data_IF_677950972549
#
_entry.id   IF_677950972549
#
_cell.length_a   1.000
_cell.length_b   1.000
_cell.length_c   1.000
_cell.angle_alpha   90.00
_cell.angle_beta   90.00
_cell.angle_gamma   90.00
#
_symmetry.space_group_name_H-M   'P 1'
#
loop_
_entity.id
_entity.type
_entity.pdbx_description
1 polymer ?
#
# COMPACT_ATOMS: atom_id res chain seq x y z
N UNK A 1 21.05 5.37 5.67
CA UNK A 1 21.84 5.19 4.33
C UNK A 1 21.38 3.89 3.95
N UNK A 2 21.86 3.71 2.16
CA UNK A 2 21.41 2.72 1.34
C UNK A 2 22.26 1.37 2.52
N UNK A 3 21.74 -0.12 2.92
CA UNK A 3 22.40 -0.81 2.73
C UNK A 3 23.69 -1.47 1.69
N UNK A 4 23.94 -2.45 1.78
CA UNK A 4 24.69 -2.85 0.73
C UNK A 4 24.24 -4.05 -0.08
N UNK A 5 24.69 -3.65 -1.76
CA UNK A 5 23.94 -4.38 -2.71
C UNK A 5 23.69 -5.94 -2.35
N UNK A 6 24.98 -6.79 -1.31
CA UNK A 6 24.98 -8.01 -1.06
C UNK A 6 23.29 -8.46 0.37
N UNK A 7 23.30 -7.59 1.14
CA UNK A 7 22.72 -7.36 1.64
C UNK A 7 20.81 -7.29 1.58
N UNK A 8 21.08 -6.62 0.47
CA UNK A 8 19.03 -6.59 -0.14
C UNK A 8 19.15 -7.30 -1.24
N UNK A 9 19.78 -8.02 -1.77
CA UNK A 9 19.90 -9.41 -3.27
C UNK A 9 18.87 -9.92 -2.59
N UNK A 10 17.76 -10.10 -3.68
CA UNK A 10 17.78 -9.84 -5.01
C UNK A 10 17.36 -8.68 -5.39
N UNK A 11 16.74 -7.85 -4.63
CA UNK A 11 16.53 -6.18 -4.75
C UNK A 11 17.54 -5.65 -4.52
N UNK A 12 17.04 -3.70 -5.04
CA UNK A 12 18.36 -3.10 -4.80
C UNK A 12 18.08 -1.91 -3.94
N UNK A 13 19.49 -0.78 -3.45
CA UNK A 13 18.80 0.12 -2.47
C UNK A 13 19.23 1.41 -3.09
N UNK A 14 18.40 2.41 -3.28
CA UNK A 14 18.83 3.55 -3.93
C UNK A 14 17.98 4.87 -2.48
N UNK A 15 19.29 5.69 -3.11
CA UNK A 15 18.46 7.32 -1.90
C UNK A 15 17.76 8.00 -2.52
N UNK A 16 16.27 7.94 -3.04
CA UNK A 16 15.06 9.24 -3.39
C UNK A 16 15.13 9.94 -2.18
N UNK A 17 15.20 11.11 -2.83
CA UNK A 17 14.75 12.45 -2.19
C UNK A 17 15.25 12.06 -0.57
N UNK A 18 16.47 11.79 -0.39
CA UNK A 18 17.20 11.54 0.92
C UNK A 18 16.87 10.61 1.94
N UNK A 19 16.01 9.99 0.93
CA UNK A 19 15.08 8.52 1.79
C UNK A 19 15.89 7.19 1.15
N UNK A 20 16.43 6.31 2.08
CA UNK A 20 16.74 4.97 1.47
C UNK A 20 15.37 4.35 0.90
N UNK A 21 15.15 3.73 -0.39
CA UNK A 21 14.27 3.09 -0.49
C UNK A 21 14.76 1.41 -1.49
N UNK A 22 14.31 0.30 -0.59
CA UNK A 22 14.46 -1.14 -1.31
C UNK A 22 13.70 -1.05 -2.36
N UNK A 23 14.18 -1.35 -4.03
CA UNK A 23 13.39 -1.48 -4.78
C UNK A 23 13.67 -3.02 -5.44
N UNK A 24 12.26 -3.94 -5.46
CA UNK A 24 12.29 -5.18 -5.93
C UNK A 24 11.02 -5.23 -6.95
N UNK A 25 11.70 -6.47 -7.76
CA UNK A 25 10.83 -5.98 -9.03
C UNK A 25 10.91 -7.44 -9.46
N UNK A 26 9.88 -7.59 -10.65
CA UNK A 26 9.96 -9.18 -11.35
C UNK A 26 9.68 -10.12 -10.99
N UNK A 27 9.27 -10.34 -9.59
CA UNK A 27 9.00 -11.79 -8.78
C UNK A 27 7.63 -11.79 -9.00
N UNK A 28 7.95 -13.33 -8.65
CA UNK A 28 6.72 -14.38 -9.13
C UNK A 28 6.03 -14.74 -7.54
N UNK A 29 6.62 -14.62 -6.33
CA UNK A 29 6.12 -14.71 -4.99
C UNK A 29 6.44 -13.18 -4.29
N UNK A 30 5.73 -13.04 -3.19
CA UNK A 30 6.33 -11.96 -2.15
C UNK A 30 7.54 -12.62 -1.01
N UNK A 31 7.97 -14.02 -1.37
CA UNK A 31 8.46 -14.55 -0.46
C UNK A 31 10.03 -14.19 -1.06
N UNK A 32 10.21 -14.18 -2.45
CA UNK A 32 11.58 -13.70 -3.04
C UNK A 32 11.67 -12.23 -2.61
N UNK A 33 11.19 -11.09 -1.63
CA UNK A 33 11.76 -10.25 -1.16
C UNK A 33 12.10 -10.38 0.51
N UNK A 34 11.92 -12.27 0.90
CA UNK A 34 12.05 -11.73 2.59
C UNK A 34 13.80 -11.84 2.56
N UNK A 35 14.86 -12.11 2.13
CA UNK A 35 16.10 -11.79 2.16
C UNK A 35 16.13 -10.06 2.59
N UNK A 36 15.53 -9.21 1.71
CA UNK A 36 15.68 -7.81 1.73
C UNK A 36 15.07 -7.60 2.97
N UNK A 37 13.93 -7.89 3.15
CA UNK A 37 13.11 -7.44 4.14
C UNK A 37 13.63 -8.05 5.67
N UNK A 38 14.12 -9.17 5.35
CA UNK A 38 14.83 -9.51 7.01
C UNK A 38 16.34 -9.07 7.37
N UNK A 39 16.92 -8.78 6.67
CA UNK A 39 18.08 -8.35 6.75
C UNK A 39 18.24 -6.89 6.96
N UNK A 40 16.73 -5.77 6.57
CA UNK A 40 16.86 -4.78 6.62
C UNK A 40 15.95 -3.93 7.76
N UNK A 41 15.38 -4.88 8.94
CA UNK A 41 15.48 -4.98 10.14
C UNK A 41 16.27 -3.84 10.14
N UNK A 42 15.54 -2.68 11.59
CA UNK A 42 16.53 -2.00 12.08
C UNK A 42 16.93 -0.85 11.17
N UNK A 43 17.17 -0.77 9.91
CA UNK A 43 17.07 0.44 8.88
C UNK A 43 15.73 1.69 8.70
N UNK A 44 16.30 2.58 8.63
CA UNK A 44 15.22 2.98 8.25
C UNK A 44 15.44 3.82 7.19
N UNK A 45 14.31 2.98 6.35
CA UNK A 45 13.99 2.06 4.91
C UNK A 45 12.56 2.16 4.44
N UNK A 46 12.37 2.52 3.39
CA UNK A 46 11.09 2.68 2.27
C UNK A 46 11.08 1.55 1.37
N UNK A 47 9.75 1.09 0.91
CA UNK A 47 10.00 0.04 0.03
C UNK A 47 9.12 0.64 -0.97
N UNK A 48 9.72 -0.30 -2.09
CA UNK A 48 9.10 0.18 -3.88
C UNK A 48 9.26 -1.73 -4.34
N UNK A 49 7.55 -2.12 -4.40
CA UNK A 49 7.96 -3.10 -5.07
C UNK A 49 7.14 -3.40 -6.46
N UNK A 50 7.44 -3.56 -7.11
CA UNK A 50 7.17 -3.16 -9.24
C UNK A 50 7.33 -4.72 -9.33
N UNK A 51 5.57 -4.23 -10.14
CA UNK A 51 5.73 -5.45 -11.57
C UNK A 51 6.11 -6.95 -10.92
N UNK A 52 5.59 -7.32 -10.46
CA UNK A 52 5.68 -8.68 -9.62
C UNK A 52 3.89 -9.60 -9.10
N UNK A 53 4.03 -10.77 -9.50
CA UNK A 53 3.34 -11.44 -9.00
C UNK A 53 3.41 -12.06 -7.57
N UNK A 54 2.89 -11.01 -6.73
CA UNK A 54 3.00 -11.76 -4.86
C UNK A 54 2.43 -12.45 -4.43
N UNK A 55 0.89 -12.56 -5.04
CA UNK A 55 0.01 -13.66 -4.47
C UNK A 55 -0.24 -13.35 -3.14
N UNK A 56 -0.50 -13.46 -1.53
CA UNK A 56 -0.96 -13.06 -0.39
C UNK A 56 0.22 -12.68 -0.11
N UNK A 57 0.00 -11.37 0.35
CA UNK A 57 0.92 -10.29 1.55
C UNK A 57 0.30 -10.64 2.79
N UNK A 58 1.48 -11.62 3.77
CA UNK A 58 1.57 -11.37 5.03
C UNK A 58 0.73 -10.11 5.49
N UNK A 59 0.07 -10.03 7.01
CA UNK A 59 0.02 -8.63 7.44
C UNK A 59 0.59 -7.99 7.86
N UNK A 60 1.95 -8.89 8.59
CA UNK A 60 2.99 -8.40 9.05
C UNK A 60 4.22 -8.58 8.49
N UNK A 61 3.91 -9.05 6.84
CA UNK A 61 5.54 -8.91 6.10
C UNK A 61 6.58 -7.81 6.42
N UNK A 62 6.18 -6.14 6.89
CA UNK A 62 7.30 -5.33 7.02
C UNK A 62 7.28 -4.97 8.31
N UNK A 63 6.77 -6.09 9.38
CA UNK A 63 7.45 -6.00 10.81
C UNK A 63 8.93 -5.59 11.76
N UNK A 64 9.15 -4.68 12.55
CA UNK A 64 10.54 -4.15 12.86
C UNK A 64 10.56 -3.51 12.12
N UNK A 65 10.21 -2.97 10.89
CA UNK A 65 11.00 -1.85 9.99
C UNK A 65 10.25 -0.49 10.34
N UNK A 66 10.96 0.23 9.87
CA UNK A 66 10.19 2.37 10.02
C UNK A 66 10.21 2.64 8.67
N UNK A 67 9.31 2.77 8.08
CA UNK A 67 8.90 2.72 6.53
C UNK A 67 7.94 4.00 6.26
N UNK A 68 8.32 5.19 6.02
CA UNK A 68 7.40 6.49 5.80
C UNK A 68 7.17 6.07 4.57
N UNK A 69 7.04 5.40 3.75
CA UNK A 69 6.83 5.33 2.07
C UNK A 69 7.08 3.67 2.09
N UNK A 70 5.26 3.38 0.99
CA UNK A 70 5.64 2.00 0.72
C UNK A 70 4.65 2.63 -0.85
N UNK A 71 5.01 1.62 -1.39
CA UNK A 71 4.83 1.89 -3.29
C UNK A 71 5.00 0.25 -3.53
N UNK A 72 3.53 -0.07 -3.88
CA UNK A 72 3.24 -1.23 -4.64
C UNK A 72 2.89 -1.04 -6.08
N UNK A 73 3.59 -1.40 -6.70
CA UNK A 73 3.32 -0.81 -8.33
C UNK A 73 3.52 -1.91 -9.28
N UNK A 74 2.63 -2.07 -10.27
CA UNK A 74 2.12 -3.05 -11.42
C UNK A 74 2.55 -3.96 -10.99
N UNK A 75 2.09 -4.97 -9.98
CA UNK A 75 2.05 -6.14 -9.05
C UNK A 75 0.68 -6.82 -9.32
N UNK A 76 0.88 -8.49 -9.04
CA UNK A 76 -0.09 -9.08 -9.16
C UNK A 76 -0.34 -9.27 -8.03
N UNK A 77 -1.11 -9.12 -6.63
CA UNK A 77 -1.51 -8.97 -5.37
C UNK A 77 -3.18 -9.99 -5.18
N UNK A 78 -3.17 -11.14 -4.34
CA UNK A 78 -4.93 -11.74 -4.17
C UNK A 78 -5.12 -11.32 -2.86
N UNK A 79 -4.12 -10.87 -1.65
CA UNK A 79 -4.46 -10.56 -0.28
C UNK A 79 -2.96 -9.65 0.38
N UNK A 80 -3.76 -8.82 1.10
CA UNK A 80 -3.01 -8.13 1.81
C UNK A 80 -2.96 -8.51 3.60
N UNK A 81 -3.69 -9.57 4.06
CA UNK A 81 -3.74 -10.39 5.17
C UNK A 81 -4.67 -9.77 5.58
N UNK A 82 -5.52 -9.54 7.00
CA UNK A 82 -6.72 -9.32 7.76
C UNK A 82 -6.21 -7.86 8.18
N UNK A 83 -5.07 -7.78 8.36
CA UNK A 83 -4.10 -6.40 8.97
C UNK A 83 -2.97 -5.46 8.24
N UNK A 84 -3.34 -5.08 6.89
CA UNK A 84 -2.52 -4.85 6.10
C UNK A 84 -1.18 -4.03 6.62
N UNK A 85 -0.21 -4.19 6.44
CA UNK A 85 0.83 -3.41 7.21
C UNK A 85 1.27 -3.08 8.02
N UNK A 86 0.67 -4.37 9.08
CA UNK A 86 1.07 -4.50 10.74
C UNK A 86 1.84 -4.12 10.56
N UNK A 87 2.70 -3.35 11.78
CA UNK A 87 3.91 -3.16 12.03
C UNK A 87 4.70 -2.04 11.55
N UNK A 88 3.04 -1.03 10.81
CA UNK A 88 3.98 0.15 10.47
C UNK A 88 3.14 1.43 10.89
N UNK A 89 2.51 0.58 12.22
CA UNK A 89 1.21 1.68 12.30
C UNK A 89 1.75 3.00 12.92
N UNK A 90 2.73 3.15 13.37
CA UNK A 90 3.60 4.58 14.15
C UNK A 90 4.92 4.74 12.71
N UNK A 91 5.09 4.22 11.76
CA UNK A 91 6.00 5.24 10.85
C UNK A 91 5.36 5.43 9.55
N UNK A 92 4.21 4.85 8.85
CA UNK A 92 3.38 4.72 7.35
C UNK A 92 2.98 6.38 7.21
N UNK A 93 3.49 6.77 6.60
CA UNK A 93 2.61 8.26 5.82
C UNK A 93 2.40 8.03 4.53
N UNK A 94 2.61 7.27 3.87
CA UNK A 94 2.65 7.52 2.31
C UNK A 94 2.71 6.15 1.79
N UNK A 95 1.18 5.31 1.53
CA UNK A 95 0.91 4.42 0.39
C UNK A 95 0.61 4.93 -0.88
N UNK A 96 1.13 3.31 -1.46
CA UNK A 96 0.49 4.26 -2.97
C UNK A 96 0.29 2.36 -3.55
N UNK A 97 -0.53 2.29 -4.17
CA UNK A 97 -1.34 0.67 -4.56
C UNK A 97 -1.44 1.13 -5.84
N UNK A 98 -1.07 0.87 -7.22
CA UNK A 98 -1.72 1.44 -8.11
C UNK A 98 -1.19 -0.18 -9.18
N UNK A 99 -2.70 -0.36 -9.84
CA UNK A 99 -2.32 -1.37 -11.31
C UNK A 99 -2.07 -2.67 -10.57
N UNK A 100 -2.56 -3.25 -9.29
CA UNK A 100 -1.87 -4.30 -8.11
C UNK A 100 -2.81 -5.35 -8.45
N UNK A 101 -4.02 -5.06 -7.88
CA UNK A 101 -5.04 -5.85 -7.79
C UNK A 101 -5.77 -7.20 -8.62
N UNK A 102 -5.60 -8.07 -8.24
CA UNK A 102 -6.22 -9.13 -9.55
C UNK A 102 -7.25 -9.20 -8.75
N UNK A 103 -8.40 -8.49 -9.61
CA UNK A 103 -9.98 -8.59 -8.90
C UNK A 103 -10.50 -9.93 -8.94
N UNK A 104 -10.39 -10.87 -10.16
CA UNK A 104 -10.62 -12.01 -9.33
C UNK A 104 -10.61 -12.86 -8.05
N UNK A 105 -9.53 -11.99 -7.44
CA UNK A 105 -9.13 -13.20 -6.07
C UNK A 105 -9.15 -12.10 -4.90
N UNK A 106 -8.83 -10.64 -5.03
CA UNK A 106 -8.77 -9.51 -3.92
C UNK A 106 -9.78 -8.90 -2.92
N UNK A 107 -9.73 -9.89 -2.34
CA UNK A 107 -11.01 -9.39 -1.22
C UNK A 107 -11.03 -8.17 -0.58
N UNK A 108 -11.14 -6.70 -0.91
CA UNK A 108 -11.42 -5.53 -0.53
C UNK A 108 -11.99 -5.21 0.32
N UNK A 109 -12.54 -6.23 0.97
CA UNK A 109 -13.30 -5.48 2.04
C UNK A 109 -12.79 -6.13 3.46
N UNK A 110 -11.73 -6.73 3.33
CA UNK A 110 -10.85 -6.90 4.60
C UNK A 110 -9.25 -5.90 4.26
N UNK A 111 -9.27 -5.07 3.55
CA UNK A 111 -8.55 -4.20 3.55
C UNK A 111 -9.07 -2.70 4.35
N UNK A 112 -8.31 -2.38 5.40
CA UNK A 112 -8.67 -1.53 6.56
C UNK A 112 -7.49 -1.16 6.87
N UNK A 113 -7.36 0.02 6.96
CA UNK A 113 -5.88 0.91 7.37
C UNK A 113 -6.38 1.83 8.45
N UNK A 114 -7.19 1.35 9.38
CA UNK A 114 -7.60 2.33 10.21
C UNK A 114 -6.65 2.34 11.59
N UNK A 115 -5.89 1.13 11.62
CA UNK A 115 -4.70 1.00 12.56
C UNK A 115 -3.40 1.77 12.45
N UNK A 116 -3.09 2.27 11.05
CA UNK A 116 -2.08 3.35 10.40
C UNK A 116 -1.95 4.61 11.12
N UNK A 117 -1.59 4.93 12.25
CA UNK A 117 -1.93 6.00 13.21
C UNK A 117 -1.25 7.80 12.35
N UNK A 118 -0.29 7.04 11.40
CA UNK A 118 0.42 8.15 10.82
C UNK A 118 0.18 8.37 9.38
N UNK A 119 -0.64 7.66 8.62
CA UNK A 119 -0.96 7.55 7.00
C UNK A 119 -1.76 9.00 6.58
N UNK A 120 -1.36 9.80 5.90
CA UNK A 120 -1.58 10.94 5.91
C UNK A 120 -1.83 11.01 4.04
N UNK A 121 -1.69 10.07 3.51
CA UNK A 121 -1.29 10.00 2.05
C UNK A 121 -1.84 8.27 1.47
N UNK A 122 -3.16 8.13 0.84
CA UNK A 122 -2.94 7.46 0.34
C UNK A 122 -3.52 7.45 -0.78
N UNK A 123 -2.66 6.23 -2.01
CA UNK A 123 -3.41 6.41 -3.72
C UNK A 123 -2.92 5.19 -3.82
N UNK A 124 -4.74 4.75 -4.52
CA UNK A 124 -4.95 3.48 -4.57
C UNK A 124 -5.95 3.44 -5.65
N UNK A 125 -5.23 3.83 -6.92
CA UNK A 125 -5.39 4.15 -8.52
C UNK A 125 -5.45 3.11 -9.17
N UNK A 126 -6.03 2.87 -10.88
CA UNK A 126 -5.81 2.21 -11.29
C UNK A 126 -5.88 0.69 -11.49
N UNK A 127 -7.00 0.23 -10.11
CA UNK A 127 -6.89 -1.29 -9.81
C UNK A 127 -8.17 -1.62 -10.21
N UNK A 128 -8.72 -1.48 -11.40
CA UNK A 128 -10.41 -1.22 -11.41
C UNK A 128 -11.21 -2.01 -10.31
N UNK A 129 -11.24 -1.07 -9.69
CA UNK A 129 -12.22 -1.19 -8.31
C UNK A 129 -13.45 -0.27 -8.78
N UNK A 130 -14.80 -1.09 -8.78
CA UNK A 130 -15.72 -0.82 -9.44
C UNK A 130 -17.20 -0.40 -8.41
N UNK A 131 -16.66 -0.71 -7.24
CA UNK A 131 -17.86 -0.64 -6.26
C UNK A 131 -17.51 0.14 -5.18
N UNK A 132 -17.71 1.27 -4.55
CA UNK A 132 -17.02 2.36 -3.42
C UNK A 132 -17.80 2.55 -2.49
N UNK A 133 -17.82 1.12 -1.33
CA UNK A 133 -19.06 0.87 -0.69
C UNK A 133 -18.89 1.76 0.71
N UNK A 134 -20.20 2.19 1.18
CA UNK A 134 -20.15 2.56 2.71
C UNK A 134 -18.90 1.74 3.82
N UNK A 135 -18.93 0.44 3.74
CA UNK A 135 -17.48 0.12 4.77
C UNK A 135 -16.62 0.21 4.47
N UNK A 136 -16.16 0.62 3.30
CA UNK A 136 -14.24 -0.09 2.72
C UNK A 136 -13.91 1.49 3.37
N UNK A 137 -13.87 2.12 4.13
CA UNK A 137 -13.44 2.73 4.50
C UNK A 137 -14.27 3.28 5.84
N UNK A 138 -15.10 2.81 6.33
CA UNK A 138 -16.00 3.06 7.51
C UNK A 138 -15.13 2.77 9.00
N UNK A 139 -13.64 2.25 8.93
CA UNK A 139 -13.17 2.60 9.73
C UNK A 139 -11.57 2.98 9.08
N UNK A 140 -11.58 4.50 8.10
CA UNK A 140 -10.15 4.88 7.89
C UNK A 140 -9.66 5.68 9.56
N UNK A 141 -7.71 5.22 8.86
CA UNK A 141 -7.40 5.88 9.94
C UNK A 141 -7.70 7.32 10.07
N UNK A 142 -7.60 7.94 11.20
CA UNK A 142 -7.79 9.50 11.43
C UNK A 142 -6.91 10.40 10.81
N UNK A 143 -5.31 10.12 10.96
CA UNK A 143 -4.94 10.82 10.07
C UNK A 143 -4.97 10.90 8.78
N UNK A 144 -5.94 10.36 8.27
CA UNK A 144 -5.50 10.63 6.79
C UNK A 144 -6.34 11.72 6.38
N UNK A 145 -5.27 12.73 5.24
CA UNK A 145 -5.69 13.70 4.65
C UNK A 145 -5.78 14.00 3.67
N UNK A 146 -5.42 13.20 2.97
CA UNK A 146 -5.69 12.62 1.55
C UNK A 146 -5.58 11.45 0.89
N UNK A 147 -6.57 11.34 0.14
CA UNK A 147 -7.06 10.01 -0.50
C UNK A 147 -7.26 9.93 -2.23
N UNK A 148 -6.37 9.33 -2.82
CA UNK A 148 -6.92 9.49 -4.15
C UNK A 148 -6.87 7.83 -4.85
N UNK A 149 -8.11 7.93 -5.29
CA UNK A 149 -8.95 6.62 -6.20
C UNK A 149 -8.98 6.87 -7.46
N UNK A 150 -8.38 7.43 -8.42
CA UNK A 150 -8.38 8.08 -9.88
C UNK A 150 -7.70 6.80 -10.26
N UNK A 151 -8.69 7.05 -11.66
CA UNK A 151 -8.55 5.18 -12.35
C UNK A 151 -9.03 4.39 -12.27
N UNK A 152 -10.03 3.97 -11.35
CA UNK A 152 -10.74 3.05 -11.05
C UNK A 152 -11.96 3.22 -11.86
N UNK A 153 -12.87 1.66 -11.95
CA UNK A 153 -14.01 1.75 -12.22
C UNK A 153 -15.20 1.76 -11.74
N UNK A 154 -15.11 2.87 -10.77
CA UNK A 154 -16.51 3.13 -9.93
C UNK A 154 -17.90 3.97 -10.26
N UNK A 155 -18.56 2.89 -10.22
CA UNK A 155 -20.22 4.02 -11.12
C UNK A 155 -21.01 4.40 -9.94
N UNK A 156 -20.89 4.61 -8.64
CA UNK A 156 -21.20 5.37 -7.40
C UNK A 156 -20.35 5.35 -6.16
N UNK A 157 -20.73 5.92 -5.53
CA UNK A 157 -19.63 6.11 -3.98
C UNK A 157 -21.04 6.03 -3.07
N UNK A 158 -20.86 5.09 -2.04
CA UNK A 158 -21.82 5.40 -1.06
C UNK A 158 -22.04 6.53 -0.08
N UNK A 159 -23.17 6.60 0.43
CA UNK A 159 -22.99 8.10 1.14
C UNK A 159 -22.64 8.35 2.32
N UNK A 160 -21.71 7.02 2.98
CA UNK A 160 -21.47 7.23 4.21
C UNK A 160 -19.93 6.61 3.81
N UNK A 161 -19.22 6.48 2.65
CA UNK A 161 -18.32 5.86 2.37
C UNK A 161 -16.43 6.56 2.80
N UNK A 162 -17.02 7.89 3.26
CA UNK A 162 -15.90 8.54 3.73
C UNK A 162 -16.15 8.96 5.12
N UNK A 163 -17.18 8.94 5.69
CA UNK A 163 -18.16 9.33 6.86
C UNK A 163 -17.07 9.74 8.13
N UNK A 164 -16.36 8.28 8.13
CA UNK A 164 -15.10 8.48 9.30
C UNK A 164 -14.19 9.12 9.13
N UNK A 165 -13.60 9.67 7.56
CA UNK A 165 -12.52 10.28 7.44
C UNK A 165 -12.40 11.48 8.12
N UNK A 166 -12.02 11.79 9.38
CA UNK A 166 -12.68 13.48 10.28
C UNK A 166 -11.64 14.25 9.67
N UNK A 167 -10.23 13.86 8.81
CA UNK A 167 -9.49 14.80 8.89
C UNK A 167 -9.26 15.05 7.37
N UNK A 168 -9.90 14.64 6.44
CA UNK A 168 -9.79 14.43 4.70
C UNK A 168 -9.59 16.12 4.58
N UNK A 169 -8.59 16.18 3.72
CA UNK A 169 -8.65 17.74 2.98
C UNK A 169 -9.27 17.52 1.36
N UNK A 170 -8.54 15.85 0.98
CA UNK A 170 -8.17 15.85 -0.48
C UNK A 170 -8.68 14.63 -0.82
N UNK A 171 -9.96 15.18 -1.38
CA UNK A 171 -10.70 13.13 -2.27
C UNK A 171 -10.10 13.85 -3.65
N UNK A 172 -9.70 12.22 -4.52
CA UNK A 172 -9.45 12.58 -5.68
C UNK A 172 -10.17 11.34 -6.39
N UNK A 173 -11.39 11.83 -7.31
CA UNK A 173 -12.39 10.44 -7.68
C UNK A 173 -11.98 10.43 -9.59
N UNK A 174 -11.20 11.74 -9.81
CA UNK A 174 -10.99 11.44 -11.22
C UNK A 174 -10.82 10.12 -12.00
N UNK A 175 -11.66 10.06 -13.96
CA UNK A 175 -10.88 9.04 -14.62
C UNK A 175 -11.32 7.65 -13.90
N UNK A 176 -12.80 7.78 -13.24
CA UNK A 176 -13.62 6.71 -12.69
C UNK A 176 -15.27 6.44 -13.76
N UNK A 177 -16.53 5.57 -13.46
CA UNK A 177 -17.71 5.45 -14.03
C UNK A 177 -18.83 6.66 -13.30
N UNK A 178 -18.34 7.36 -12.24
CA UNK A 178 -19.26 7.77 -11.53
C UNK A 178 -20.44 9.11 -12.18
N UNK A 179 -21.77 8.58 -12.34
CA UNK A 179 -22.47 9.19 -12.77
C UNK A 179 -23.52 9.90 -11.93
#
# INVERSE_FOLDING_TARGET
DCPSRELVSPCSCAIDQGQAVISCAGFTSIHENDPAVTHTIGYDVNFAILRSHLGDIPSDFFKGHKSTKLNIENCVVRSFGDTPFSGLEDSLEILTINGVLDYSHTNMYKFRLNHLKKLKYAAIGNNDLDVLGNNWLSDGPVSLDQISLVGNKFKGIGDKAFASLSNIQKLYVDSNNIK
#
